data_IF_206803924682
#
_entry.id   IF_206803924682
#
_cell.length_a   1.000
_cell.length_b   1.000
_cell.length_c   1.000
_cell.angle_alpha   90.00
_cell.angle_beta   90.00
_cell.angle_gamma   90.00
#
_symmetry.space_group_name_H-M   'P 1'
#
loop_
_entity.id
_entity.type
_entity.pdbx_description
1 polymer ?
#
# COMPACT_ATOMS: atom_id res chain seq x y z
N UNK A 1 -14.85 -6.05 3.25
CA UNK A 1 -13.51 -5.45 3.83
C UNK A 1 -12.48 -6.05 3.31
N UNK A 2 -11.00 -5.82 2.92
CA UNK A 2 -10.08 -6.45 2.49
C UNK A 2 -9.93 -8.24 2.70
N UNK A 3 -10.18 -8.33 4.09
CA UNK A 3 -10.19 -10.05 4.55
C UNK A 3 -11.35 -10.80 4.22
N UNK A 4 -12.01 -10.35 2.84
CA UNK A 4 -13.78 -10.68 2.43
C UNK A 4 -13.07 -12.22 1.62
N UNK A 5 -13.31 -13.24 1.86
CA UNK A 5 -13.16 -14.70 1.64
C UNK A 5 -13.93 -14.26 -0.18
N UNK A 6 -14.91 -13.43 -0.37
CA UNK A 6 -15.36 -13.62 -1.34
C UNK A 6 -15.44 -12.06 -2.43
N UNK A 7 -14.22 -11.58 -1.72
CA UNK A 7 -13.86 -10.33 -2.57
C UNK A 7 -12.82 -10.91 -3.68
N UNK A 8 -13.21 -10.21 -4.86
CA UNK A 8 -12.67 -10.52 -5.99
C UNK A 8 -11.68 -9.39 -6.47
N UNK A 9 -10.92 -9.90 -7.51
CA UNK A 9 -9.83 -8.86 -8.20
C UNK A 9 -9.65 -7.11 -7.77
N UNK A 10 -9.08 -7.03 -6.74
CA UNK A 10 -8.78 -5.80 -6.23
C UNK A 10 -8.13 -4.52 -6.51
N UNK A 11 -7.91 -3.92 -6.67
CA UNK A 11 -6.72 -2.79 -6.56
C UNK A 11 -6.67 -1.49 -5.70
N UNK A 12 -5.73 -1.31 -5.35
CA UNK A 12 -6.01 -0.71 -4.16
C UNK A 12 -4.85 0.56 -4.33
N UNK A 13 -5.96 2.16 -5.04
CA UNK A 13 -4.76 3.17 -4.81
C UNK A 13 -4.34 3.95 -3.97
N UNK A 14 -3.46 4.21 -3.35
CA UNK A 14 -3.09 5.06 -2.11
C UNK A 14 -2.31 6.36 -3.04
N UNK A 15 -2.56 7.60 -3.37
CA UNK A 15 -2.38 8.75 -3.50
C UNK A 15 -1.63 9.82 -2.75
N UNK A 16 -0.60 10.19 -3.18
CA UNK A 16 0.29 11.09 -2.27
C UNK A 16 0.76 10.65 -1.35
N UNK A 17 1.34 9.49 -1.18
CA UNK A 17 2.01 8.99 0.04
C UNK A 17 2.72 9.64 0.88
N UNK A 18 3.56 10.68 0.27
CA UNK A 18 4.26 11.76 0.73
C UNK A 18 3.92 12.88 2.08
N UNK A 19 2.69 12.94 1.73
CA UNK A 19 1.85 13.65 2.58
C UNK A 19 1.55 12.68 4.22
N UNK A 20 2.04 11.73 3.83
CA UNK A 20 1.75 10.81 5.12
C UNK A 20 2.53 11.18 6.13
N UNK A 21 2.34 12.23 7.19
CA UNK A 21 2.99 12.73 7.54
C UNK A 21 3.46 11.89 9.32
N UNK A 22 2.34 11.41 9.41
CA UNK A 22 2.15 10.25 10.75
C UNK A 22 1.95 8.85 10.66
N UNK A 23 3.01 8.05 11.00
CA UNK A 23 3.04 6.33 11.07
C UNK A 23 3.32 5.49 9.89
N UNK A 24 3.93 6.73 8.79
CA UNK A 24 4.13 6.13 7.60
C UNK A 24 4.71 5.24 7.32
N UNK A 25 6.10 5.00 8.22
CA UNK A 25 6.48 3.42 8.22
C UNK A 25 5.70 2.03 9.16
N UNK A 26 4.36 2.09 9.68
CA UNK A 26 3.99 1.52 10.41
C UNK A 26 3.10 0.73 9.19
N UNK A 27 2.90 2.38 8.16
CA UNK A 27 1.61 2.15 7.14
C UNK A 27 2.42 0.98 5.94
N UNK A 28 3.10 1.66 5.58
CA UNK A 28 4.30 0.47 4.81
C UNK A 28 4.56 -0.87 5.15
N UNK A 29 4.99 -1.15 6.64
CA UNK A 29 5.20 -2.29 7.14
C UNK A 29 3.94 -2.95 6.82
N UNK A 30 2.77 -2.01 7.24
CA UNK A 30 1.50 -3.14 7.47
C UNK A 30 1.47 -3.57 5.67
N UNK A 31 1.40 -3.17 4.70
CA UNK A 31 1.26 -3.54 3.70
C UNK A 31 1.86 -4.18 2.45
N UNK A 32 3.33 -4.12 3.36
CA UNK A 32 4.24 -5.63 3.43
C UNK A 32 3.85 -6.35 3.96
N UNK A 33 3.35 -6.64 5.12
CA UNK A 33 3.24 -7.65 5.80
C UNK A 33 1.66 -8.49 5.45
N UNK A 34 0.68 -7.70 5.00
CA UNK A 34 -0.84 -8.28 4.07
C UNK A 34 -0.83 -8.24 2.99
N UNK A 35 0.29 -7.82 2.59
CA UNK A 35 0.54 -8.04 0.61
C UNK A 35 0.29 -9.71 0.44
N UNK A 36 0.73 -10.57 1.03
CA UNK A 36 0.91 -11.82 1.02
C UNK A 36 -0.79 -12.76 1.18
N UNK A 37 -0.91 -11.74 2.33
CA UNK A 37 -2.32 -12.45 3.07
C UNK A 37 -3.30 -11.74 1.76
N UNK A 38 -3.32 -11.15 1.61
CA UNK A 38 -4.28 -10.42 0.44
C UNK A 38 -3.77 -11.06 -0.90
N UNK A 39 -4.20 -11.81 -1.53
CA UNK A 39 -3.78 -12.04 -2.51
C UNK A 39 -4.27 -12.09 -4.37
N UNK A 40 -5.65 -11.30 -3.29
CA UNK A 40 -6.23 -10.95 -4.92
C UNK A 40 -6.61 -9.46 -4.54
N UNK A 41 -5.34 -8.62 -3.73
CA UNK A 41 -5.57 -7.34 -4.03
C UNK A 41 -4.14 -7.29 -4.28
N UNK A 42 -3.99 -5.73 -5.05
CA UNK A 42 -2.72 -5.53 -5.49
C UNK A 42 -2.65 -3.84 -5.17
N UNK A 43 -1.66 -3.49 -4.41
CA UNK A 43 -1.45 -2.09 -4.24
C UNK A 43 -0.17 -1.33 -5.26
N UNK A 44 -0.93 -0.34 -5.27
CA UNK A 44 -0.46 0.66 -6.12
C UNK A 44 -0.53 2.17 -5.90
N UNK A 45 0.94 2.98 -5.36
CA UNK A 45 0.96 3.34 -3.95
C UNK A 45 1.92 4.90 -5.23
N UNK A 46 1.33 6.06 -5.15
CA UNK A 46 1.98 7.19 -5.71
C UNK A 46 2.52 8.04 -4.44
N UNK A 47 3.09 8.59 -4.92
CA UNK A 47 4.42 9.87 -4.11
C UNK A 47 4.66 10.56 -4.99
N UNK A 48 4.90 11.78 -4.20
CA UNK A 48 6.40 12.81 -5.38
C UNK A 48 7.40 12.06 -5.09
N UNK A 49 8.92 12.16 -5.84
CA UNK A 49 9.49 11.92 -5.89
C UNK A 49 10.50 11.62 -4.32
N UNK A 50 10.93 10.27 -4.18
CA UNK A 50 11.70 10.10 -3.03
C UNK A 50 13.35 10.02 -3.33
N UNK A 51 14.14 10.74 -2.66
CA UNK A 51 15.68 10.68 -3.04
C UNK A 51 16.03 9.06 -2.39
N UNK A 52 15.69 8.88 -1.76
CA UNK A 52 16.10 7.48 -1.69
C UNK A 52 15.47 6.38 -2.35
N UNK A 53 14.59 6.82 -3.28
CA UNK A 53 14.55 5.55 -4.37
C UNK A 53 15.07 6.05 -5.72
N UNK A 54 15.44 7.37 -5.50
CA UNK A 54 15.90 7.97 -6.84
C UNK A 54 17.24 7.75 -7.07
N UNK A 55 17.75 6.43 -7.39
CA UNK A 55 19.02 6.16 -7.81
C UNK A 55 20.28 6.74 -6.77
#
# INVERSE_FOLDING_TARGET
MLEDPNLGHTFLVIDALDECVTDLPLFLDYIVAKSPVFSCVKWIVSSRNWPDIEN
#
